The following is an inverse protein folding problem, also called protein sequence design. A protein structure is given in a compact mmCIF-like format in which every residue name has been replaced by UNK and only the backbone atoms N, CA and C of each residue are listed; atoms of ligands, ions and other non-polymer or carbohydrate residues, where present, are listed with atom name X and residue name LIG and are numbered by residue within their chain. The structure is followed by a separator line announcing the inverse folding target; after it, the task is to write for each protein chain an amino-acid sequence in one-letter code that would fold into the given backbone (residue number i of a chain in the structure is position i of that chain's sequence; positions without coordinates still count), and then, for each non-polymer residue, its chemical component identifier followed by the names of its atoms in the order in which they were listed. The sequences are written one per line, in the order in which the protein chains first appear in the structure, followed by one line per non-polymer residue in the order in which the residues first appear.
data_IF_806415427656
#
_entry.id   IF_806415427656
#
_cell.length_a   1.000
_cell.length_b   1.000
_cell.length_c   1.000
_cell.angle_alpha   90.00
_cell.angle_beta   90.00
_cell.angle_gamma   90.00
#
_symmetry.space_group_name_H-M   'P 1'
#
loop_
_entity.id
_entity.type
_entity.pdbx_description
1 polymer ?
#
# COMPACT_ATOMS: atom_id res chain seq x y z
N UNK A 1 -10.45 49.76 -61.34
CA UNK A 1 -11.15 50.54 -63.00
C UNK A 1 -12.62 51.01 -62.93
N UNK A 2 -13.29 50.93 -61.77
CA UNK A 2 -14.40 51.83 -61.27
C UNK A 2 -14.48 52.83 -60.18
N UNK A 3 -13.38 53.03 -59.53
CA UNK A 3 -13.00 54.13 -58.72
C UNK A 3 -12.86 55.56 -59.36
N UNK A 4 -12.12 55.45 -60.76
CA UNK A 4 -11.49 57.00 -61.25
C UNK A 4 -13.29 57.41 -62.27
N UNK A 5 -13.56 56.15 -62.38
CA UNK A 5 -15.39 56.84 -63.13
C UNK A 5 -16.20 57.56 -61.97
N UNK A 6 -16.17 57.34 -60.51
CA UNK A 6 -17.02 57.68 -59.63
C UNK A 6 -16.39 58.80 -59.11
N UNK A 7 -15.36 58.97 -59.47
CA UNK A 7 -13.91 60.48 -59.24
C UNK A 7 -14.71 61.64 -60.07
N UNK A 8 -14.73 60.88 -61.65
CA UNK A 8 -14.89 61.96 -62.82
C UNK A 8 -16.32 62.30 -62.09
N UNK A 9 -17.35 61.67 -62.03
CA UNK A 9 -18.81 61.58 -61.80
C UNK A 9 -18.94 62.85 -60.68
N UNK A 10 -18.14 62.40 -59.45
CA UNK A 10 -18.49 63.05 -58.56
C UNK A 10 -17.88 64.63 -59.00
N UNK A 11 -16.74 64.57 -59.78
CA UNK A 11 -15.95 66.06 -60.32
C UNK A 11 -17.17 66.58 -60.64
N UNK A 12 -17.93 66.41 -61.54
CA UNK A 12 -19.00 66.81 -63.01
C UNK A 12 -19.99 67.41 -62.48
N UNK A 13 -20.91 66.70 -60.95
CA UNK A 13 -21.99 66.67 -59.81
C UNK A 13 -21.36 68.28 -59.17
N UNK A 14 -20.44 68.23 -58.62
CA UNK A 14 -19.62 69.17 -57.92
C UNK A 14 -19.72 70.57 -58.64
N UNK A 15 -19.06 70.51 -59.62
CA UNK A 15 -18.47 71.76 -61.00
C UNK A 15 -19.79 72.00 -61.31
N UNK A 16 -20.91 71.24 -61.60
CA UNK A 16 -22.32 71.52 -62.02
C UNK A 16 -23.21 72.21 -61.00
N UNK A 17 -23.37 71.85 -59.02
CA UNK A 17 -23.49 72.98 -58.30
C UNK A 17 -22.82 73.68 -58.06
N UNK A 18 -21.71 73.91 -58.12
CA UNK A 18 -20.65 74.87 -58.25
C UNK A 18 -21.36 75.99 -59.19
N UNK A 19 -21.39 75.79 -60.64
CA UNK A 19 -22.21 76.92 -61.40
C UNK A 19 -23.66 77.30 -61.15
N UNK A 20 -24.62 76.28 -60.70
CA UNK A 20 -25.67 76.84 -60.29
C UNK A 20 -25.50 77.91 -59.14
N UNK A 21 -24.88 77.99 -58.02
CA UNK A 21 -24.60 78.22 -57.09
C UNK A 21 -24.01 80.13 -57.21
N UNK A 22 -23.19 80.45 -58.00
CA UNK A 22 -22.48 81.15 -58.48
C UNK A 22 -23.52 82.04 -59.63
N UNK A 23 -24.46 81.66 -59.96
CA UNK A 23 -25.99 82.11 -60.89
C UNK A 23 -26.50 82.71 -59.56
N UNK A 24 -26.97 82.14 -58.55
CA UNK A 24 -27.93 82.76 -58.16
C UNK A 24 -27.62 83.15 -56.70
N UNK A 25 -26.45 83.31 -56.08
CA UNK A 25 -26.30 83.82 -55.04
C UNK A 25 -24.91 84.47 -54.52
N UNK A 26 -24.34 85.02 -55.39
CA UNK A 26 -22.75 86.24 -55.95
C UNK A 26 -21.69 85.71 -55.01
N UNK A 27 -20.62 85.72 -55.47
CA UNK A 27 -19.07 85.71 -55.81
C UNK A 27 -18.61 85.14 -54.25
N UNK A 28 -19.19 85.71 -53.33
CA UNK A 28 -18.49 85.56 -51.27
C UNK A 28 -19.15 84.27 -50.87
N UNK A 29 -20.56 83.62 -51.67
CA UNK A 29 -21.55 82.75 -50.62
C UNK A 29 -20.41 81.26 -51.74
N UNK A 30 -20.00 81.62 -52.85
CA UNK A 30 -19.48 80.48 -53.90
C UNK A 30 -18.03 80.36 -53.43
N UNK A 31 -17.64 81.45 -52.63
CA UNK A 31 -15.96 81.09 -52.33
C UNK A 31 -16.17 80.35 -50.97
N UNK A 32 -16.91 80.39 -49.97
CA UNK A 32 -17.12 79.58 -49.07
C UNK A 32 -17.84 78.12 -49.24
N UNK A 33 -18.36 78.23 -50.29
CA UNK A 33 -19.04 76.97 -50.29
C UNK A 33 -18.35 75.65 -51.17
N UNK A 34 -17.09 76.54 -51.91
CA UNK A 34 -15.92 75.56 -52.35
C UNK A 34 -14.97 75.85 -51.61
N UNK A 35 -14.39 76.54 -50.34
CA UNK A 35 -14.25 76.20 -49.44
C UNK A 35 -14.47 75.01 -48.48
N UNK A 36 -15.87 75.44 -48.39
CA UNK A 36 -16.31 73.88 -47.60
C UNK A 36 -16.18 72.88 -48.23
N UNK A 37 -16.59 72.76 -49.68
CA UNK A 37 -16.09 71.45 -50.27
C UNK A 37 -14.59 70.72 -50.71
N UNK A 38 -14.32 71.80 -50.26
CA UNK A 38 -12.16 70.88 -50.84
C UNK A 38 -12.23 70.59 -48.92
N UNK A 39 -12.50 71.59 -48.10
CA UNK A 39 -12.67 71.09 -46.47
C UNK A 39 -13.27 69.67 -46.54
N UNK A 40 -14.18 69.44 -46.78
CA UNK A 40 -15.12 68.09 -47.03
C UNK A 40 -14.15 67.46 -47.76
N UNK A 41 -13.60 67.79 -48.67
CA UNK A 41 -13.09 66.27 -49.32
C UNK A 41 -11.99 66.12 -48.84
N UNK A 42 -11.30 66.76 -48.03
CA UNK A 42 -9.67 66.70 -47.60
C UNK A 42 -10.06 65.78 -46.25
N UNK A 43 -11.25 66.21 -45.53
CA UNK A 43 -11.60 65.37 -44.00
C UNK A 43 -11.92 64.10 -44.51
N UNK A 44 -13.01 63.99 -45.72
CA UNK A 44 -13.10 63.05 -46.31
C UNK A 44 -12.36 62.03 -46.70
N UNK A 45 -11.19 62.14 -47.40
CA UNK A 45 -10.13 61.57 -47.61
C UNK A 45 -9.15 61.42 -46.63
N UNK A 46 -9.13 62.04 -45.63
CA UNK A 46 -8.48 61.64 -44.22
C UNK A 46 -9.33 60.85 -43.69
N UNK A 47 -10.77 60.50 -43.62
CA UNK A 47 -11.37 59.03 -42.99
C UNK A 47 -11.05 57.97 -43.71
N UNK A 48 -11.29 58.55 -44.90
CA UNK A 48 -11.07 57.23 -45.91
C UNK A 48 -10.01 56.52 -46.09
N UNK A 49 -8.79 57.39 -45.81
CA UNK A 49 -7.51 56.61 -45.07
C UNK A 49 -7.43 56.05 -44.25
N UNK A 50 -7.82 56.81 -43.39
CA UNK A 50 -7.50 56.50 -41.62
C UNK A 50 -8.19 54.95 -41.85
N UNK A 51 -9.67 54.85 -42.15
CA UNK A 51 -10.44 53.72 -42.58
C UNK A 51 -9.57 52.88 -43.15
N UNK A 52 -9.28 53.24 -44.04
CA UNK A 52 -8.63 51.75 -45.32
C UNK A 52 -7.56 51.56 -44.25
N UNK A 53 -6.49 52.22 -43.40
CA UNK A 53 -5.38 51.76 -42.53
C UNK A 53 -5.99 50.97 -41.48
N UNK A 54 -7.29 51.21 -41.04
CA UNK A 54 -7.47 50.28 -39.85
C UNK A 54 -8.10 48.94 -40.29
N UNK A 55 -8.51 49.00 -41.73
CA UNK A 55 -8.85 48.08 -42.29
C UNK A 55 -7.61 46.30 -43.07
N UNK A 56 -7.16 47.43 -43.37
CA UNK A 56 -5.64 47.05 -43.61
C UNK A 56 -5.21 46.12 -42.85
N UNK A 57 -4.49 46.84 -41.79
CA UNK A 57 -4.19 46.18 -40.19
C UNK A 57 -5.52 44.95 -39.80
N UNK A 58 -6.06 45.11 -40.04
CA UNK A 58 -6.97 44.01 -39.61
C UNK A 58 -7.04 42.75 -40.73
N UNK A 59 -6.61 42.99 -42.00
CA UNK A 59 -7.25 42.17 -42.55
C UNK A 59 -5.58 41.15 -42.61
N UNK A 60 -4.27 42.18 -42.27
CA UNK A 60 -3.37 41.30 -42.20
C UNK A 60 -2.83 40.87 -40.86
N UNK A 61 -3.86 41.41 -39.85
CA UNK A 61 -3.73 40.67 -38.56
C UNK A 61 -4.26 39.08 -38.62
N UNK A 62 -5.75 39.01 -39.31
CA UNK A 62 -6.27 37.86 -39.93
C UNK A 62 -5.48 37.23 -40.40
N UNK A 63 -4.70 37.32 -41.45
CA UNK A 63 -3.69 36.70 -42.73
C UNK A 63 -2.76 35.98 -41.59
N UNK A 64 -1.91 36.92 -40.63
CA UNK A 64 -0.92 36.24 -39.76
C UNK A 64 -1.09 35.56 -38.56
N UNK A 65 -2.79 35.47 -38.26
CA UNK A 65 -3.33 34.48 -36.97
C UNK A 65 -3.76 33.16 -38.07
N UNK A 66 -3.87 33.00 -38.89
CA UNK A 66 -4.83 31.69 -39.66
C UNK A 66 -3.17 31.40 -40.26
N UNK A 67 -2.18 31.69 -40.64
CA UNK A 67 -0.86 31.31 -41.17
C UNK A 67 -0.41 30.78 -39.71
N UNK A 68 -0.46 31.27 -38.78
CA UNK A 68 0.36 30.87 -37.68
C UNK A 68 -0.71 29.34 -37.23
N UNK A 69 -2.28 29.76 -37.42
CA UNK A 69 -2.62 28.57 -37.53
C UNK A 69 -2.67 27.43 -38.44
N UNK A 70 -2.20 27.75 -39.63
CA UNK A 70 -2.14 26.45 -40.32
C UNK A 70 -0.27 25.63 -39.78
N UNK A 71 0.48 27.02 -39.02
CA UNK A 71 2.08 25.88 -39.07
C UNK A 71 1.90 25.57 -37.78
N UNK A 72 0.71 25.59 -36.82
CA UNK A 72 0.67 24.82 -35.29
C UNK A 72 -0.21 23.40 -35.88
N UNK A 73 -1.47 23.65 -36.93
CA UNK A 73 -2.21 22.70 -37.02
C UNK A 73 -0.89 21.41 -37.51
N UNK A 74 -0.27 21.66 -38.80
CA UNK A 74 1.03 20.78 -39.26
C UNK A 74 1.49 20.37 -38.22
N UNK A 75 1.86 20.95 -37.07
CA UNK A 75 3.15 20.55 -36.52
C UNK A 75 2.10 19.53 -35.58
N UNK A 76 1.14 19.89 -35.10
CA UNK A 76 0.42 19.07 -34.43
C UNK A 76 0.19 17.63 -34.75
N UNK A 77 -0.30 18.00 -36.85
CA UNK A 77 -0.34 16.53 -37.17
C UNK A 77 0.82 15.82 -37.50
N UNK A 78 1.99 16.81 -37.89
CA UNK A 78 3.51 15.93 -38.06
C UNK A 78 3.99 14.77 -36.29
N UNK A 79 3.45 15.20 -34.88
CA UNK A 79 3.76 14.82 -34.05
C UNK A 79 2.54 13.97 -34.13
N UNK A 80 1.46 14.11 -34.09
CA UNK A 80 0.35 12.78 -34.62
C UNK A 80 1.13 11.28 -35.49
N UNK A 81 1.02 11.80 -36.01
CA UNK A 81 2.02 10.83 -37.30
C UNK A 81 2.96 10.33 -36.88
N UNK A 82 4.36 10.97 -36.04
CA UNK A 82 5.44 9.94 -35.74
C UNK A 82 4.79 9.78 -34.50
N UNK A 83 4.10 9.79 -33.53
CA UNK A 83 3.79 8.96 -32.56
C UNK A 83 2.54 7.70 -33.36
N UNK A 84 2.21 8.07 -34.04
CA UNK A 84 1.66 6.57 -34.83
C UNK A 84 2.75 5.74 -35.47
N UNK A 85 3.93 6.37 -35.79
CA UNK A 85 5.10 5.74 -36.67
C UNK A 85 5.29 4.65 -35.61
N UNK A 86 5.21 4.49 -34.19
CA UNK A 86 5.90 3.72 -33.49
C UNK A 86 5.22 2.56 -33.58
N UNK A 87 3.91 2.25 -34.07
CA UNK A 87 3.02 1.53 -33.93
C UNK A 87 3.03 0.79 -35.30
N UNK A 88 3.18 1.26 -36.53
CA UNK A 88 2.80 1.05 -37.72
C UNK A 88 3.54 1.74 -38.29
N UNK A 89 3.88 0.99 -39.90
CA UNK A 89 4.89 2.14 -40.69
C UNK A 89 3.70 3.00 -41.31
N UNK A 90 4.35 4.51 -41.46
CA UNK A 90 3.28 5.78 -41.83
C UNK A 90 4.28 5.81 -42.65
N UNK A 91 5.37 5.57 -43.48
CA UNK A 91 6.25 6.43 -44.18
C UNK A 91 5.53 7.25 -45.08
N UNK A 92 4.36 5.87 -46.05
CA UNK A 92 3.51 6.97 -46.80
C UNK A 92 2.82 8.09 -46.55
N UNK A 93 2.20 8.51 -45.41
CA UNK A 93 1.52 8.82 -44.61
C UNK A 93 2.54 10.41 -44.47
N UNK A 94 3.52 10.11 -43.81
CA UNK A 94 4.77 10.69 -43.74
C UNK A 94 5.18 11.52 -44.88
N UNK A 95 5.68 11.42 -45.75
CA UNK A 95 6.26 11.82 -47.23
C UNK A 95 4.92 12.12 -47.57
N UNK A 96 3.16 12.12 -47.59
CA UNK A 96 2.37 12.99 -48.42
C UNK A 96 2.47 13.96 -47.03
N UNK A 97 2.40 14.01 -45.78
CA UNK A 97 2.66 15.79 -44.81
C UNK A 97 3.68 16.28 -45.32
N UNK A 98 5.23 15.48 -45.58
CA UNK A 98 6.02 16.57 -46.10
C UNK A 98 5.90 16.90 -47.73
N UNK A 99 4.90 16.26 -48.43
CA UNK A 99 4.58 17.04 -50.12
C UNK A 99 3.73 18.05 -49.63
N UNK A 100 2.88 18.05 -48.17
CA UNK A 100 1.87 19.40 -47.73
C UNK A 100 2.98 20.73 -47.63
N UNK A 101 3.99 20.09 -46.27
CA UNK A 101 4.93 21.48 -46.42
C UNK A 101 5.89 21.76 -47.89
N UNK A 102 6.33 20.87 -48.14
CA UNK A 102 6.66 21.78 -49.59
C UNK A 102 5.79 22.77 -50.61
N UNK A 103 4.77 22.05 -50.41
CA UNK A 103 3.51 22.96 -51.06
C UNK A 103 3.22 24.26 -50.69
N UNK A 104 3.56 24.13 -49.49
CA UNK A 104 3.24 25.26 -48.56
C UNK A 104 4.05 26.31 -48.84
N UNK A 105 5.41 25.76 -48.88
CA UNK A 105 6.82 26.76 -49.05
C UNK A 105 6.85 27.20 -50.07
N UNK A 106 6.55 26.29 -51.45
CA UNK A 106 6.48 26.58 -52.77
C UNK A 106 5.40 27.55 -53.22
N UNK A 107 4.20 27.99 -53.04
CA UNK A 107 3.66 28.41 -52.53
C UNK A 107 4.00 30.06 -52.04
N UNK A 108 5.28 30.49 -51.02
CA UNK A 108 5.67 31.04 -50.84
C UNK A 108 4.88 31.75 -49.42
N UNK A 109 4.41 30.85 -48.82
CA UNK A 109 3.44 31.02 -47.44
C UNK A 109 4.38 31.10 -46.82
N UNK A 110 5.47 29.97 -46.52
CA UNK A 110 6.46 29.45 -45.78
C UNK A 110 8.03 29.65 -46.50
N UNK A 111 8.80 30.02 -45.37
CA UNK A 111 10.69 29.62 -45.94
C UNK A 111 10.84 27.76 -46.02
N UNK A 112 12.16 27.61 -46.07
CA UNK A 112 12.71 26.28 -46.06
C UNK A 112 12.37 25.92 -44.09
N UNK A 113 12.48 27.13 -43.27
CA UNK A 113 12.62 27.00 -42.14
C UNK A 113 10.88 26.92 -41.12
N UNK A 114 10.01 26.86 -42.18
CA UNK A 114 8.56 27.08 -42.17
C UNK A 114 8.33 28.23 -41.29
N UNK A 115 8.99 29.25 -41.25
CA UNK A 115 8.40 30.54 -41.01
C UNK A 115 7.89 31.72 -42.05
N UNK A 116 7.01 32.42 -41.60
CA UNK A 116 6.07 33.17 -42.18
C UNK A 116 6.71 34.14 -43.13
N UNK A 117 6.68 34.39 -44.62
CA UNK A 117 7.77 34.99 -45.37
C UNK A 117 6.99 36.58 -45.63
N UNK A 118 7.32 37.37 -45.87
CA UNK A 118 7.30 38.65 -46.03
C UNK A 118 6.01 38.39 -47.94
N UNK A 119 6.60 37.61 -48.52
CA UNK A 119 5.66 37.10 -49.78
C UNK A 119 4.41 37.02 -49.62
N UNK A 120 3.94 36.04 -48.27
CA UNK A 120 2.54 35.77 -47.57
C UNK A 120 1.66 37.27 -47.77
N UNK A 121 2.25 38.19 -47.75
CA UNK A 121 1.38 39.21 -47.27
C UNK A 121 0.77 39.88 -48.31
N UNK A 122 1.27 39.25 -49.57
CA UNK A 122 0.82 39.71 -50.72
C UNK A 122 -0.65 39.15 -51.65
N UNK A 123 -0.84 37.46 -50.73
CA UNK A 123 -2.01 37.45 -51.46
C UNK A 123 -3.55 37.78 -50.35
N UNK A 124 -4.01 37.63 -51.19
CA UNK A 124 -5.66 37.77 -50.05
C UNK A 124 -5.97 36.91 -49.40
N UNK A 125 -6.77 37.74 -48.51
CA UNK A 125 -6.98 36.71 -47.28
C UNK A 125 -7.89 35.92 -47.56
N UNK A 126 -8.77 35.77 -48.54
CA UNK A 126 -9.38 34.23 -48.81
C UNK A 126 -8.53 33.49 -49.88
N UNK A 127 -7.81 33.83 -50.37
CA UNK A 127 -6.64 32.88 -50.69
C UNK A 127 -5.67 31.96 -49.45
N UNK A 128 -5.07 33.01 -48.28
CA UNK A 128 -5.08 32.22 -47.69
C UNK A 128 -6.01 31.86 -46.71
N UNK A 129 -7.38 31.80 -46.47
CA UNK A 129 -8.53 31.13 -45.90
C UNK A 129 -9.00 29.86 -46.58
N UNK A 130 -8.50 30.06 -48.34
CA UNK A 130 -9.02 29.04 -48.90
C UNK A 130 -7.82 27.34 -48.79
N UNK A 131 -6.29 28.14 -48.46
CA UNK A 131 -5.75 27.06 -48.37
C UNK A 131 -5.69 26.79 -46.89
N UNK A 132 -5.73 27.42 -46.17
CA UNK A 132 -5.91 26.98 -44.60
C UNK A 132 -6.88 25.72 -44.38
N UNK A 133 -8.40 25.74 -45.60
CA UNK A 133 -9.54 24.76 -45.07
C UNK A 133 -9.07 23.45 -46.24
N UNK A 134 -7.85 23.77 -46.91
CA UNK A 134 -7.23 22.90 -47.81
C UNK A 134 -6.40 22.14 -46.90
N UNK A 135 -5.20 22.26 -46.19
CA UNK A 135 -4.39 22.24 -45.00
C UNK A 135 -4.72 20.75 -44.18
N UNK A 136 -6.07 21.72 -43.42
CA UNK A 136 -7.25 21.10 -42.53
C UNK A 136 -7.77 19.73 -43.27
N UNK A 137 -8.18 19.94 -44.74
CA UNK A 137 -8.68 18.80 -44.84
C UNK A 137 -7.67 17.93 -45.14
N UNK A 138 -6.84 17.96 -45.89
CA UNK A 138 -5.40 17.16 -45.93
C UNK A 138 -4.83 16.79 -44.50
N UNK A 139 -4.68 17.16 -43.62
CA UNK A 139 -4.41 16.89 -42.08
C UNK A 139 -4.89 15.50 -41.92
N UNK A 140 -6.77 15.82 -41.46
CA UNK A 140 -7.43 14.93 -41.44
C UNK A 140 -7.50 14.14 -42.33
N UNK A 141 -7.33 14.16 -43.53
CA UNK A 141 -7.57 12.76 -44.62
C UNK A 141 -6.19 12.10 -44.19
N UNK A 142 -5.05 12.46 -43.69
CA UNK A 142 -4.05 11.90 -43.45
C UNK A 142 -4.04 11.57 -42.12
N UNK A 143 -4.79 11.69 -41.01
CA UNK A 143 -4.90 11.31 -39.96
C UNK A 143 -5.78 10.20 -39.91
N UNK A 144 -6.92 10.15 -40.39
CA UNK A 144 -7.65 9.34 -40.59
C UNK A 144 -6.99 7.92 -41.67
N UNK A 145 -6.19 8.11 -42.46
CA UNK A 145 -5.43 7.01 -42.91
C UNK A 145 -5.21 6.05 -41.94
N UNK A 146 -3.78 6.91 -41.00
CA UNK A 146 -3.16 6.33 -40.39
C UNK A 146 -4.02 6.23 -38.97
N UNK A 147 -5.11 6.83 -38.95
CA UNK A 147 -6.45 6.13 -37.67
C UNK A 147 -6.34 4.05 -38.24
N UNK A 148 -6.65 4.21 -39.65
CA UNK A 148 -7.10 3.16 -40.32
C UNK A 148 -5.95 2.05 -39.80
N UNK A 149 -4.62 2.07 -39.75
CA UNK A 149 -3.58 1.44 -39.62
C UNK A 149 -3.10 1.18 -38.39
N UNK A 150 -3.28 2.01 -37.61
CA UNK A 150 -2.87 1.72 -35.94
C UNK A 150 -4.16 1.16 -35.45
N UNK A 151 -5.36 0.94 -35.41
CA UNK A 151 -6.30 0.74 -34.82
C UNK A 151 -6.02 -0.87 -34.91
N UNK A 152 -6.04 -1.90 -36.01
CA UNK A 152 -5.92 -3.09 -35.33
C UNK A 152 -4.27 -3.65 -34.55
N UNK A 153 -3.40 -2.63 -34.49
CA UNK A 153 -2.34 -2.96 -33.88
C UNK A 153 -2.49 -2.44 -32.01
N UNK A 154 -3.50 -1.22 -32.15
CA UNK A 154 -3.76 -1.00 -31.06
C UNK A 154 -4.64 -2.36 -29.91
N UNK A 155 -5.52 -2.66 -31.38
CA UNK A 155 -6.83 -3.85 -30.60
C UNK A 155 -5.64 -5.36 -30.25
N UNK A 156 -4.63 -5.42 -31.14
CA UNK A 156 -3.29 -6.36 -30.89
C UNK A 156 -3.07 -6.18 -29.29
N UNK A 157 -2.49 -5.16 -29.07
CA UNK A 157 -1.91 -4.59 -28.20
C UNK A 157 -2.57 -4.71 -27.09
N UNK A 158 -4.09 -4.22 -26.81
CA UNK A 158 -4.93 -4.40 -25.59
C UNK A 158 -4.95 -5.77 -25.76
N UNK A 159 -5.36 -6.57 -26.34
CA UNK A 159 -5.36 -8.35 -26.38
C UNK A 159 -4.28 -9.07 -25.64
N UNK A 160 -2.55 -8.74 -26.29
CA UNK A 160 -2.14 -9.00 -25.33
C UNK A 160 -1.84 -8.54 -23.92
N UNK A 161 -1.99 -7.10 -23.44
CA UNK A 161 -1.94 -6.90 -22.30
C UNK A 161 -3.22 -7.65 -21.54
N UNK A 162 -4.29 -7.93 -21.87
CA UNK A 162 -5.26 -8.90 -21.39
C UNK A 162 -5.13 -10.20 -21.25
N UNK A 163 -4.07 -10.68 -21.72
CA UNK A 163 -3.64 -12.06 -21.73
C UNK A 163 -2.68 -11.87 -20.17
N UNK A 164 -1.54 -10.61 -20.22
CA UNK A 164 -1.20 -10.36 -19.51
C UNK A 164 -1.62 -10.40 -17.75
N UNK A 165 -2.72 -9.60 -17.55
CA UNK A 165 -3.47 -9.11 -16.98
C UNK A 165 -4.33 -10.93 -16.67
N UNK A 166 -4.97 -11.48 -17.28
CA UNK A 166 -5.48 -12.71 -16.75
C UNK A 166 -4.58 -14.13 -16.32
N UNK A 167 -3.25 -13.74 -16.45
CA UNK A 167 -2.16 -14.45 -16.02
C UNK A 167 -1.92 -13.92 -14.53
N UNK A 168 -1.84 -12.30 -14.43
CA UNK A 168 -1.80 -12.72 -12.98
C UNK A 168 -2.86 -12.73 -12.04
N UNK A 169 -4.26 -12.49 -12.72
CA UNK A 169 -5.18 -12.70 -11.94
C UNK A 169 -5.40 -13.99 -11.79
N UNK A 170 -5.03 -15.22 -12.42
CA UNK A 170 -4.57 -16.70 -12.42
C UNK A 170 -3.41 -17.34 -10.97
N UNK A 171 -2.84 -16.41 -11.15
CA UNK A 171 -1.75 -16.60 -10.20
C UNK A 171 -2.27 -16.05 -8.78
N UNK A 172 -3.41 -15.36 -8.85
CA UNK A 172 -4.18 -15.19 -7.27
C UNK A 172 -3.90 -13.87 -6.90
N UNK A 173 -3.29 -12.75 -7.25
CA UNK A 173 -3.15 -11.51 -7.23
C UNK A 173 -4.44 -10.86 -6.71
N UNK A 174 -4.37 -10.04 -5.93
CA UNK A 174 -5.71 -8.82 -5.65
C UNK A 174 -5.92 -7.86 -6.48
N UNK A 175 -6.03 -7.81 -7.69
CA UNK A 175 -5.91 -6.30 -8.79
C UNK A 175 -7.39 -6.41 -9.08
N UNK A 176 -8.63 -6.89 -8.96
CA UNK A 176 -10.32 -6.26 -9.11
C UNK A 176 -10.43 -5.57 -9.80
N UNK A 177 -10.59 -4.23 -8.46
CA UNK A 177 -10.62 -2.91 -9.35
C UNK A 177 -10.08 -2.14 -9.77
N UNK A 178 -8.60 -2.61 -9.99
CA UNK A 178 -7.64 -2.13 -11.02
C UNK A 178 -8.20 -2.25 -12.08
N UNK A 179 -8.37 -3.77 -12.51
CA UNK A 179 -8.59 -4.26 -13.59
C UNK A 179 -9.95 -3.92 -14.35
N UNK A 180 -10.62 -3.51 -13.15
CA UNK A 180 -12.18 -2.67 -13.83
C UNK A 180 -12.16 -1.86 -14.56
N UNK A 181 -11.13 -0.79 -14.30
CA UNK A 181 -10.92 0.79 -14.52
C UNK A 181 -10.11 0.48 -15.77
N UNK A 182 -8.92 -0.88 -15.66
CA UNK A 182 -8.43 -0.88 -17.03
C UNK A 182 -9.62 -1.59 -18.67
N UNK A 183 -10.28 -2.00 -18.07
CA UNK A 183 -11.81 -2.68 -18.96
C UNK A 183 -12.59 -1.16 -19.00
N UNK A 184 -13.05 -0.30 -18.30
CA UNK A 184 -13.60 0.75 -18.34
C UNK A 184 -13.06 1.91 -19.77
N UNK A 185 -11.11 1.62 -19.14
CA UNK A 185 -10.96 2.49 -20.45
C UNK A 185 -11.16 1.79 -21.72
N UNK A 186 -10.73 0.26 -21.77
CA UNK A 186 -10.32 -0.21 -22.77
C UNK A 186 -12.04 0.06 -24.09
N UNK A 187 -13.48 -0.16 -22.60
CA UNK A 187 -14.33 0.04 -23.56
C UNK A 187 -15.13 1.31 -24.40
N UNK A 188 -13.94 2.08 -23.99
CA UNK A 188 -14.32 3.71 -24.64
C UNK A 188 -14.18 3.43 -25.95
N UNK A 189 -14.78 3.98 -27.30
CA UNK A 189 -14.74 3.64 -28.39
C UNK A 189 -13.77 5.26 -28.33
N UNK A 190 -12.59 4.89 -29.72
CA UNK A 190 -11.70 5.36 -30.29
C UNK A 190 -12.06 5.64 -31.59
N UNK A 191 -12.41 7.08 -32.37
CA UNK A 191 -12.71 6.99 -33.30
C UNK A 191 -11.69 7.91 -34.49
N UNK A 192 -11.01 8.98 -33.64
CA UNK A 192 -9.84 9.42 -33.78
C UNK A 192 -8.40 9.08 -33.75
N UNK A 193 -7.44 8.83 -34.79
CA UNK A 193 -6.08 8.90 -34.25
C UNK A 193 -5.45 9.62 -32.51
N UNK A 194 -5.61 10.48 -32.68
CA UNK A 194 -5.19 11.02 -31.04
C UNK A 194 -5.92 10.40 -29.97
N UNK A 195 -7.41 10.20 -30.20
CA UNK A 195 -8.09 9.20 -28.89
C UNK A 195 -7.22 7.34 -28.94
N UNK A 196 -6.72 7.34 -29.90
CA UNK A 196 -6.69 5.64 -30.08
C UNK A 196 -5.18 6.00 -29.65
N UNK A 197 -4.18 6.70 -29.73
CA UNK A 197 -3.03 6.62 -29.06
C UNK A 197 -3.02 7.40 -27.47
N UNK A 198 -3.82 8.24 -27.28
CA UNK A 198 -4.61 8.55 -25.99
C UNK A 198 -4.87 7.31 -25.52
N UNK A 199 -5.36 6.71 -25.67
CA UNK A 199 -6.34 5.04 -24.91
C UNK A 199 -5.40 4.30 -25.25
N UNK A 200 -3.76 4.14 -25.84
CA UNK A 200 -2.59 3.32 -25.96
C UNK A 200 -2.22 3.54 -24.64
N UNK A 201 -1.98 4.74 -24.40
CA UNK A 201 -1.28 5.70 -23.09
C UNK A 201 -1.70 5.46 -22.30
N UNK A 202 -2.96 5.73 -21.58
CA UNK A 202 -3.80 5.51 -20.44
C UNK A 202 -3.76 4.04 -19.92
N UNK A 203 -4.02 3.00 -21.16
CA UNK A 203 -3.93 1.47 -21.24
C UNK A 203 -2.58 1.16 -20.42
N UNK A 204 -1.17 2.02 -20.82
CA UNK A 204 -0.48 1.70 -20.94
C UNK A 204 -0.06 1.65 -18.55
N UNK A 205 -0.35 3.00 -18.51
CA UNK A 205 -0.15 3.67 -17.43
C UNK A 205 -1.04 3.19 -16.28
N UNK A 206 -1.86 2.17 -16.69
CA UNK A 206 -3.04 1.53 -15.76
C UNK A 206 -2.66 0.11 -15.97
N UNK A 207 -1.83 -0.22 -17.09
CA UNK A 207 -1.14 -1.93 -16.76
C UNK A 207 -0.05 -1.79 -15.61
N UNK A 208 0.99 -0.24 -15.85
CA UNK A 208 1.69 -0.40 -15.40
C UNK A 208 1.63 0.09 -13.69
N UNK A 209 0.43 0.38 -13.49
CA UNK A 209 0.32 0.80 -12.06
C UNK A 209 -0.32 -0.85 -11.27
N UNK A 210 -0.88 -1.40 -12.45
CA UNK A 210 -1.43 -2.61 -11.65
C UNK A 210 -0.15 -3.65 -11.52
N UNK A 211 0.97 -3.69 -12.20
CA UNK A 211 1.73 -4.07 -12.35
C UNK A 211 2.87 -3.93 -10.76
N UNK A 212 2.73 -2.75 -10.78
CA UNK A 212 3.79 -1.87 -8.93
C UNK A 212 2.62 -2.55 -8.28
N UNK A 213 1.25 -2.56 -7.96
CA UNK A 213 0.38 -3.18 -7.23
C UNK A 213 0.97 -4.37 -6.70
N UNK A 214 0.84 -5.52 -7.71
CA UNK A 214 1.38 -6.98 -7.39
C UNK A 214 2.70 -7.47 -7.02
N UNK A 215 3.35 -6.29 -7.61
CA UNK A 215 5.27 -5.97 -7.04
C UNK A 215 4.79 -5.93 -5.68
N UNK A 216 4.18 -4.31 -4.96
CA UNK A 216 4.40 -4.12 -3.28
C UNK A 216 2.97 -5.61 -2.84
N UNK A 217 2.54 -6.06 -3.45
CA UNK A 217 1.51 -7.10 -2.76
C UNK A 217 2.42 -8.27 -2.50
N UNK A 218 3.47 -9.01 -3.55
CA UNK A 218 4.51 -9.59 -3.08
C UNK A 218 5.53 -9.30 -2.31
N UNK A 219 5.87 -8.07 -1.89
CA UNK A 219 6.95 -6.93 -1.34
C UNK A 219 6.44 -7.36 0.13
N UNK A 220 5.05 -7.36 0.38
CA UNK A 220 4.86 -7.43 2.06
C UNK A 220 4.54 -8.38 2.60
N UNK A 221 4.12 -9.64 1.71
CA UNK A 221 4.35 -10.76 2.04
C UNK A 221 5.97 -11.42 2.31
N UNK A 222 6.33 -10.62 1.91
CA UNK A 222 8.09 -11.48 2.19
C UNK A 222 8.92 -10.74 2.75
N UNK A 223 8.46 -9.06 3.49
CA UNK A 223 8.68 -8.39 5.29
C UNK A 223 8.45 -9.59 6.07
N UNK A 224 7.32 -10.21 5.54
CA UNK A 224 7.07 -11.07 6.95
C UNK A 224 8.09 -12.35 7.09
N UNK A 225 8.50 -12.94 5.98
CA UNK A 225 9.21 -13.85 5.62
C UNK A 225 10.92 -14.28 5.86
N UNK A 226 11.30 -13.18 5.44
CA UNK A 226 12.78 -12.39 5.57
C UNK A 226 13.52 -13.45 4.25
N UNK A 227 13.15 -13.96 3.39
CA UNK A 227 13.88 -15.03 2.48
C UNK A 227 14.50 -14.22 1.26
N UNK A 228 15.79 -13.86 0.86
CA UNK A 228 16.24 -13.37 0.24
C UNK A 228 15.93 -13.74 -1.29
N UNK A 229 15.63 -14.90 -1.67
CA UNK A 229 14.99 -15.68 -2.85
C UNK A 229 14.31 -14.97 -3.57
N UNK A 230 13.21 -14.40 -3.03
CA UNK A 230 11.81 -13.97 -3.80
C UNK A 230 12.12 -12.74 -3.54
N UNK A 231 12.56 -12.14 -2.60
CA UNK A 231 12.81 -10.59 -2.86
C UNK A 231 13.49 -9.97 -3.82
N UNK A 232 14.61 -10.91 -4.50
CA UNK A 232 15.47 -11.04 -5.85
C UNK A 232 14.56 -11.12 -7.42
N UNK A 233 13.49 -11.49 -6.89
CA UNK A 233 12.49 -12.07 -7.78
C UNK A 233 11.34 -10.60 -8.08
N UNK A 234 11.24 -9.94 -7.32
CA UNK A 234 10.36 -9.04 -7.12
C UNK A 234 10.94 -7.74 -7.65
N UNK A 235 12.30 -7.70 -7.11
CA UNK A 235 13.47 -6.35 -7.19
C UNK A 235 13.28 -6.63 -9.18
N UNK A 236 13.84 -7.76 -9.24
CA UNK A 236 14.02 -7.98 -11.18
C UNK A 236 12.58 -7.10 -11.53
N UNK A 237 11.62 -8.46 -11.19
CA UNK A 237 10.49 -7.74 -11.83
C UNK A 237 10.09 -5.86 -11.68
N UNK A 238 10.53 -5.48 -10.90
CA UNK A 238 10.33 -3.77 -10.49
C UNK A 238 11.48 -3.10 -11.81
N UNK A 239 12.46 -3.99 -12.32
CA UNK A 239 13.12 -3.60 -12.89
C UNK A 239 13.16 -3.69 -14.42
N UNK A 240 12.00 -4.53 -14.54
CA UNK A 240 11.40 -5.10 -15.70
C UNK A 240 10.26 -3.60 -16.24
N UNK A 241 9.62 -3.47 -15.31
CA UNK A 241 8.66 -2.55 -15.33
C UNK A 241 9.23 -1.05 -15.75
N UNK A 242 10.38 -0.82 -15.61
CA UNK A 242 11.22 0.63 -16.11
C UNK A 242 11.51 0.25 -17.24
N UNK A 243 11.88 -1.09 -17.66
CA UNK A 243 12.40 -1.08 -19.28
C UNK A 243 11.20 -1.42 -20.48
N UNK A 244 10.33 -1.50 -19.85
CA UNK A 244 8.71 -1.77 -20.63
C UNK A 244 8.83 -3.16 -21.02
N UNK A 245 9.79 -4.04 -20.19
CA UNK A 245 9.10 -5.47 -20.80
C UNK A 245 8.85 -6.44 -19.92
N UNK A 246 6.81 -6.33 -19.97
CA UNK A 246 6.45 -6.39 -19.49
C UNK A 246 5.60 -8.22 -19.51
N UNK A 247 6.45 -8.83 -20.55
CA UNK A 247 6.39 -10.21 -20.23
C UNK A 247 7.33 -10.38 -19.07
N UNK A 248 8.46 -10.26 -19.45
CA UNK A 248 9.31 -10.63 -18.27
C UNK A 248 9.21 -10.37 -16.85
N UNK A 249 8.38 -9.13 -16.73
CA UNK A 249 7.64 -8.89 -15.57
C UNK A 249 6.33 -9.66 -15.18
N UNK A 250 6.01 -9.71 -15.56
CA UNK A 250 4.85 -11.10 -15.38
C UNK A 250 4.84 -12.36 -15.14
N UNK A 251 5.88 -13.20 -15.82
CA UNK A 251 7.08 -14.25 -15.92
C UNK A 251 7.16 -13.95 -14.04
N UNK A 252 8.19 -13.36 -14.17
CA UNK A 252 8.58 -13.09 -12.94
C UNK A 252 7.92 -12.65 -11.52
N UNK A 253 6.74 -11.93 -11.26
CA UNK A 253 5.57 -11.71 -10.88
C UNK A 253 4.75 -13.57 -10.76
N UNK A 254 4.34 -13.68 -11.75
CA UNK A 254 3.94 -14.91 -11.59
C UNK A 254 4.54 -16.17 -10.43
N UNK A 255 5.91 -16.26 -11.23
CA UNK A 255 7.03 -17.38 -10.38
C UNK A 255 7.03 -16.49 -9.12
N UNK A 256 7.49 -15.25 -8.54
CA UNK A 256 7.30 -15.13 -7.19
C UNK A 256 6.06 -15.60 -6.32
N UNK A 257 4.83 -15.26 -6.83
CA UNK A 257 3.42 -15.81 -6.31
C UNK A 257 3.71 -17.35 -6.18
N UNK A 258 3.81 -18.12 -7.10
CA UNK A 258 3.59 -19.53 -7.02
C UNK A 258 4.88 -19.55 -5.82
N UNK A 259 5.84 -19.13 -5.59
CA UNK A 259 6.90 -19.55 -4.27
C UNK A 259 6.37 -19.39 -3.09
N UNK A 260 5.90 -17.95 -2.96
CA UNK A 260 4.99 -17.65 -1.95
C UNK A 260 3.85 -17.87 -1.87
N UNK A 261 3.02 -18.63 -2.62
CA UNK A 261 1.80 -20.10 -2.16
C UNK A 261 2.49 -21.02 -1.55
N UNK A 262 3.57 -21.60 -2.31
CA UNK A 262 4.48 -22.66 -1.86
C UNK A 262 5.24 -22.37 -0.35
N UNK A 263 6.05 -21.27 0.09
CA UNK A 263 6.15 -20.58 1.58
C UNK A 263 4.89 -20.76 2.26
N UNK A 264 3.91 -19.98 1.87
CA UNK A 264 3.07 -19.94 3.00
C UNK A 264 2.65 -21.04 2.99
N UNK A 265 1.92 -22.24 3.09
CA UNK A 265 1.99 -23.31 3.00
C UNK A 265 2.94 -24.37 3.79
N UNK A 266 4.40 -24.26 3.67
CA UNK A 266 4.81 -24.77 4.43
C UNK A 266 5.48 -24.14 5.68
N UNK A 267 5.62 -22.91 5.66
CA UNK A 267 5.81 -21.64 6.98
C UNK A 267 4.51 -21.95 7.63
N UNK A 268 3.46 -22.09 6.98
CA UNK A 268 2.26 -22.42 7.87
C UNK A 268 2.23 -23.43 8.95
N UNK A 269 2.60 -24.35 7.77
CA UNK A 269 2.51 -25.68 8.21
C UNK A 269 3.35 -25.94 9.43
N UNK A 270 4.94 -25.51 9.38
CA UNK A 270 5.94 -25.63 10.30
C UNK A 270 5.42 -24.64 11.54
N UNK A 271 5.18 -23.50 11.30
CA UNK A 271 4.72 -22.43 12.02
C UNK A 271 3.34 -23.11 13.13
N UNK A 272 2.75 -23.48 12.59
CA UNK A 272 1.47 -24.17 13.47
C UNK A 272 2.00 -25.32 14.11
N UNK A 273 2.71 -26.18 13.85
CA UNK A 273 3.38 -27.57 14.52
C UNK A 273 4.15 -27.31 15.73
N UNK A 274 5.07 -26.02 15.53
CA UNK A 274 5.50 -25.72 16.57
C UNK A 274 4.87 -24.65 17.23
N UNK A 275 3.64 -24.14 17.22
CA UNK A 275 2.53 -23.85 18.16
C UNK A 275 2.03 -24.53 18.96
N UNK A 276 1.37 -25.17 18.19
CA UNK A 276 1.10 -26.97 18.72
C UNK A 276 1.88 -27.61 19.80
N UNK A 277 2.42 -27.63 19.11
CA UNK A 277 3.72 -28.54 20.27
C UNK A 277 4.14 -27.75 21.62
N UNK A 278 4.53 -26.19 21.52
CA UNK A 278 4.36 -25.50 22.36
C UNK A 278 3.61 -25.44 23.37
N UNK A 279 2.19 -25.22 22.87
CA UNK A 279 0.86 -25.05 23.68
C UNK A 279 0.22 -26.82 24.43
N UNK A 280 0.46 -27.69 23.50
CA UNK A 280 0.19 -29.28 24.79
C UNK A 280 1.43 -29.38 25.79
N UNK A 281 2.81 -29.05 25.28
CA UNK A 281 3.76 -28.43 26.40
C UNK A 281 3.73 -28.28 27.55
N UNK A 282 3.16 -26.66 27.34
CA UNK A 282 3.01 -25.92 28.78
C UNK A 282 1.54 -26.89 29.24
N UNK A 283 0.05 -26.78 28.26
CA UNK A 283 -1.57 -27.95 29.28
C UNK A 283 -0.68 -28.57 29.53
N UNK A 284 0.02 -29.71 29.27
CA UNK A 284 0.30 -30.60 30.28
C UNK A 284 1.07 -30.54 31.73
N UNK A 285 1.66 -29.29 31.53
CA UNK A 285 2.21 -28.60 32.83
C UNK A 285 1.29 -28.05 33.83
N UNK A 286 0.29 -27.51 33.40
CA UNK A 286 -0.94 -26.57 33.85
C UNK A 286 -1.74 -27.72 34.59
N UNK A 287 -2.05 -28.45 33.82
CA UNK A 287 -3.11 -29.69 34.30
C UNK A 287 -2.73 -30.54 35.58
N UNK A 288 -1.43 -30.51 36.28
CA UNK A 288 -1.09 -30.87 36.96
C UNK A 288 -1.24 -30.60 38.31
N UNK A 289 -1.53 -29.21 38.33
CA UNK A 289 -1.06 -27.82 39.30
C UNK A 289 -2.21 -27.19 39.40
N UNK A 290 -2.49 -26.69 40.72
CA UNK A 290 -3.18 -25.72 41.07
C UNK A 290 -3.75 -24.78 40.67
N UNK A 291 -4.32 -24.87 39.19
CA UNK A 291 -4.73 -23.49 38.63
C UNK A 291 -6.03 -23.89 38.59
N UNK A 292 -6.80 -22.39 38.42
CA UNK A 292 -8.01 -22.03 38.67
C UNK A 292 -8.89 -22.41 36.97
N UNK A 293 -9.89 -23.12 37.80
CA UNK A 293 -10.45 -24.12 36.53
C UNK A 293 -11.27 -22.79 34.93
N UNK A 294 -11.03 -21.67 35.64
CA UNK A 294 -11.55 -20.95 34.21
C UNK A 294 -10.17 -20.87 33.46
N UNK A 295 -8.77 -20.55 33.83
CA UNK A 295 -7.61 -20.33 33.09
C UNK A 295 -7.48 -21.64 32.85
N UNK A 296 -7.84 -22.69 33.08
CA UNK A 296 -7.39 -24.07 32.27
C UNK A 296 -8.81 -24.40 30.85
N UNK A 297 -9.95 -23.36 30.86
CA UNK A 297 -10.55 -23.73 29.88
C UNK A 297 -9.81 -22.78 28.91
N UNK A 298 -9.48 -21.19 29.44
CA UNK A 298 -9.21 -20.71 28.00
C UNK A 298 -7.86 -20.96 27.30
N UNK A 299 -7.24 -21.67 27.98
CA UNK A 299 -6.08 -22.36 27.75
C UNK A 299 -6.32 -23.70 26.52
N UNK A 300 -7.15 -24.54 27.19
CA UNK A 300 -7.65 -25.45 26.27
C UNK A 300 -8.27 -25.07 24.87
N UNK A 301 -9.52 -24.04 25.49
CA UNK A 301 -9.99 -22.93 24.07
C UNK A 301 -8.82 -22.58 23.27
N UNK A 302 -7.96 -21.88 23.50
CA UNK A 302 -7.18 -21.14 22.70
C UNK A 302 -6.12 -22.81 21.60
N UNK A 303 -5.88 -23.80 22.49
CA UNK A 303 -5.19 -25.40 21.98
C UNK A 303 -6.57 -25.31 20.70
N UNK A 304 -7.52 -26.11 21.28
CA UNK A 304 -8.38 -25.88 20.05
C UNK A 304 -8.45 -25.15 19.19
N UNK A 305 -8.24 -24.43 18.98
CA UNK A 305 -8.40 -23.06 18.03
C UNK A 305 -7.00 -23.53 17.19
N UNK A 306 -5.84 -23.31 17.71
CA UNK A 306 -4.39 -23.79 17.08
C UNK A 306 -4.84 -24.92 16.67
N UNK A 307 -5.09 -26.12 16.87
CA UNK A 307 -5.65 -27.17 16.39
C UNK A 307 -6.60 -27.27 14.88
N UNK A 308 -7.60 -26.62 15.23
CA UNK A 308 -8.71 -26.26 14.08
C UNK A 308 -8.04 -25.54 12.53
N UNK A 309 -7.42 -24.20 13.09
CA UNK A 309 -6.59 -23.61 11.87
C UNK A 309 -5.67 -24.39 10.98
N UNK A 310 -6.06 -24.49 9.64
CA UNK A 310 -5.78 -25.21 8.54
C UNK A 310 -5.25 -24.86 7.30
N UNK A 311 -6.05 -23.48 7.03
CA UNK A 311 -5.33 -22.88 5.73
C UNK A 311 -3.75 -21.76 5.95
N UNK A 312 -3.29 -22.27 4.90
CA UNK A 312 -1.80 -20.89 5.26
C UNK A 312 -2.47 -19.26 5.18
N UNK A 313 -3.63 -19.03 4.53
CA UNK A 313 -4.44 -17.91 4.55
C UNK A 313 -4.15 -17.07 5.99
N UNK A 314 -4.69 -17.62 7.08
CA UNK A 314 -4.84 -17.31 8.36
C UNK A 314 -4.02 -17.11 9.19
N UNK A 315 -2.61 -17.08 8.63
CA UNK A 315 -1.47 -16.96 9.32
C UNK A 315 -0.95 -15.99 10.08
N UNK A 316 -2.09 -14.51 10.06
CA UNK A 316 -2.31 -13.48 11.04
C UNK A 316 -3.19 -14.19 12.10
N UNK A 317 -4.24 -14.89 12.00
CA UNK A 317 -4.67 -15.47 13.16
C UNK A 317 -3.97 -16.33 13.67
N UNK A 318 -2.92 -17.43 13.45
CA UNK A 318 -2.07 -18.39 14.27
C UNK A 318 -1.07 -16.98 15.17
N UNK A 319 -0.44 -15.87 14.32
CA UNK A 319 0.27 -15.21 14.92
C UNK A 319 -0.74 -14.38 16.25
N UNK A 320 -2.07 -13.98 16.40
CA UNK A 320 -2.75 -13.14 16.76
C UNK A 320 -3.35 -14.41 18.30
N UNK A 321 -3.31 -15.93 18.05
CA UNK A 321 -3.03 -16.87 18.61
C UNK A 321 -2.13 -16.82 19.66
N UNK A 322 -1.19 -16.66 18.98
CA UNK A 322 0.37 -17.15 19.85
C UNK A 322 0.14 -15.78 20.70
N UNK A 323 0.17 -14.74 20.32
CA UNK A 323 -0.10 -13.53 21.57
C UNK A 323 -0.96 -13.86 22.59
N UNK A 324 -2.46 -14.10 22.36
CA UNK A 324 -3.16 -14.78 23.28
C UNK A 324 -2.78 -15.94 24.48
N UNK A 325 -2.34 -16.49 23.77
CA UNK A 325 -1.85 -17.70 24.51
C UNK A 325 -0.48 -17.35 25.18
N UNK A 326 0.50 -16.54 24.76
CA UNK A 326 1.55 -16.18 25.98
C UNK A 326 0.95 -15.70 27.09
N UNK A 327 0.31 -14.19 26.95
CA UNK A 327 -0.62 -13.68 27.72
C UNK A 327 -1.14 -14.63 28.76
N UNK A 328 -2.06 -15.29 28.53
CA UNK A 328 -2.78 -16.41 29.06
C UNK A 328 -1.98 -17.23 30.09
N UNK A 329 -0.73 -17.63 29.59
CA UNK A 329 0.08 -18.13 30.76
C UNK A 329 1.13 -17.49 30.91
N UNK A 330 1.56 -16.56 30.95
CA UNK A 330 2.13 -15.62 31.49
C UNK A 330 1.42 -15.08 32.84
N UNK A 331 -0.03 -15.11 32.61
CA UNK A 331 -1.05 -14.49 33.69
C UNK A 331 -0.95 -15.64 34.82
N UNK A 332 -0.81 -16.73 34.19
CA UNK A 332 -1.28 -18.26 35.48
C UNK A 332 0.20 -18.47 35.59
N UNK A 333 1.03 -18.18 35.43
CA UNK A 333 2.05 -18.19 35.96
C UNK A 333 2.51 -17.17 37.09
N UNK A 334 2.09 -15.78 36.87
CA UNK A 334 2.41 -14.90 38.03
C UNK A 334 0.95 -15.13 39.09
N UNK A 335 -0.22 -15.85 38.91
CA UNK A 335 -0.89 -16.44 39.57
C UNK A 335 -0.73 -17.53 40.62
N UNK A 336 -0.01 -18.00 40.18
CA UNK A 336 0.91 -19.46 40.45
C UNK A 336 1.63 -19.24 41.64
N UNK A 337 2.34 -17.92 41.07
CA UNK A 337 3.32 -17.40 42.01
C UNK A 337 3.26 -16.38 43.30
N UNK A 338 2.03 -16.02 43.09
CA UNK A 338 1.43 -15.11 44.06
C UNK A 338 0.57 -16.04 45.23
N UNK A 339 0.21 -17.19 44.69
CA UNK A 339 -0.25 -18.05 45.52
C UNK A 339 0.77 -19.08 45.94
N UNK A 340 1.76 -19.23 45.71
CA UNK A 340 3.24 -19.69 46.20
C UNK A 340 3.83 -18.61 47.56
N UNK A 341 3.66 -17.38 47.27
CA UNK A 341 4.30 -16.40 48.20
C UNK A 341 3.30 -16.58 49.40
N UNK A 342 1.47 -16.77 48.93
CA UNK A 342 1.15 -16.47 50.40
C UNK A 342 0.65 -17.73 51.02
N UNK A 343 1.52 -19.23 50.86
CA UNK A 343 1.33 -20.13 51.57
C UNK A 343 2.81 -19.97 52.56
N UNK A 344 3.98 -19.33 51.91
CA UNK A 344 4.87 -18.97 52.20
C UNK A 344 5.05 -17.99 53.45
N UNK A 345 4.19 -17.35 53.04
CA UNK A 345 3.68 -16.03 54.53
C UNK A 345 2.78 -16.95 55.48
N UNK A 346 1.83 -17.59 55.07
CA UNK A 346 1.55 -18.87 55.90
C UNK A 346 2.27 -19.77 56.54
N UNK A 347 3.34 -20.14 56.24
CA UNK A 347 4.21 -21.07 56.25
C UNK A 347 4.78 -20.00 57.68
N UNK A 348 5.46 -19.17 57.46
CA UNK A 348 5.65 -18.30 58.15
C UNK A 348 5.57 -17.80 59.87
N UNK A 349 3.45 -17.79 59.25
CA UNK A 349 3.03 -17.12 60.47
C UNK A 349 3.18 -18.53 61.62
N UNK A 350 3.03 -19.81 61.28
CA UNK A 350 2.80 -21.44 61.64
C UNK A 350 4.32 -21.83 62.51
N UNK A 351 5.13 -21.71 61.87
CA UNK A 351 6.34 -21.92 61.73
C UNK A 351 7.50 -21.98 62.58
N UNK A 352 7.38 -22.14 64.02
CA UNK A 352 8.40 -21.70 65.45
C UNK A 352 9.52 -21.52 64.85
N UNK A 353 10.68 -21.73 63.56
CA UNK A 353 11.81 -20.99 63.23
C UNK A 353 11.91 -21.55 61.78
N UNK A 354 12.36 -20.66 61.17
CA UNK A 354 13.08 -21.08 59.65
C UNK A 354 14.31 -22.04 59.75
N UNK A 355 14.19 -22.82 60.30
CA UNK A 355 15.21 -23.99 60.04
C UNK A 355 14.43 -25.41 59.90
N UNK A 356 13.03 -25.20 59.93
CA UNK A 356 12.56 -26.57 59.41
C UNK A 356 12.00 -26.04 58.39
N UNK A 357 11.77 -24.99 57.64
CA UNK A 357 11.39 -24.43 56.38
C UNK A 357 12.22 -23.45 55.56
N UNK A 358 12.16 -23.64 54.25
CA UNK A 358 13.42 -22.52 53.74
C UNK A 358 12.23 -21.86 52.48
N UNK A 359 12.10 -20.59 52.59
CA UNK A 359 11.18 -19.91 51.08
C UNK A 359 12.58 -20.27 49.84
N UNK A 360 11.42 -20.16 49.04
CA UNK A 360 11.82 -19.98 47.52
C UNK A 360 12.46 -18.91 47.01
N UNK A 361 13.78 -18.77 46.90
CA UNK A 361 14.60 -17.87 46.07
C UNK A 361 14.61 -17.51 45.07
N UNK A 362 14.06 -18.87 44.21
CA UNK A 362 14.33 -18.96 42.52
C UNK A 362 12.98 -18.98 41.85
N UNK A 363 11.81 -18.51 42.52
CA UNK A 363 10.83 -18.91 41.77
C UNK A 363 10.51 -17.18 41.05
N UNK A 364 10.86 -16.09 42.04
CA UNK A 364 10.75 -15.05 41.41
C UNK A 364 11.82 -14.50 40.09
N UNK A 365 13.08 -14.73 40.60
CA UNK A 365 13.91 -15.07 38.79
C UNK A 365 13.18 -15.11 37.80
N UNK A 366 12.74 -16.93 38.22
CA UNK A 366 12.13 -17.54 37.25
C UNK A 366 10.70 -16.62 36.47
N UNK A 367 10.05 -16.29 37.19
CA UNK A 367 8.55 -15.55 36.60
C UNK A 367 8.99 -14.24 36.22
N UNK A 368 10.05 -14.00 36.46
CA UNK A 368 10.25 -12.49 35.72
C UNK A 368 11.06 -12.97 34.61
N UNK A 369 11.44 -13.94 34.06
CA UNK A 369 11.85 -14.14 32.53
C UNK A 369 10.95 -14.23 31.35
N UNK A 370 9.48 -14.73 32.34
CA UNK A 370 8.50 -15.22 31.39
C UNK A 370 8.23 -13.44 30.63
N UNK A 371 8.29 -13.58 29.49
CA UNK A 371 7.67 -11.80 28.93
C UNK A 371 7.14 -12.46 27.45
N UNK A 372 6.18 -12.28 27.64
CA UNK A 372 4.95 -12.04 26.60
C UNK A 372 4.99 -11.94 25.22
N UNK A 373 6.35 -10.96 25.03
CA UNK A 373 6.79 -9.81 23.96
C UNK A 373 7.76 -10.75 23.32
N UNK A 374 8.22 -12.05 23.90
CA UNK A 374 9.59 -12.70 23.40
C UNK A 374 9.26 -14.04 22.71
N UNK A 375 10.03 -13.89 21.68
CA UNK A 375 9.37 -15.35 20.54
C UNK A 375 9.16 -16.58 21.05
N UNK A 376 8.48 -16.98 20.45
CA UNK A 376 7.45 -18.28 21.23
C UNK A 376 8.29 -19.45 21.91
N UNK A 377 9.58 -19.75 20.80
CA UNK A 377 10.31 -21.06 21.57
C UNK A 377 11.55 -20.80 23.17
N UNK A 378 11.75 -19.27 23.06
CA UNK A 378 12.38 -18.30 23.91
C UNK A 378 11.32 -18.24 25.03
N UNK A 379 9.73 -18.07 24.94
CA UNK A 379 9.01 -17.76 25.85
C UNK A 379 8.40 -19.21 26.23
N UNK A 380 8.47 -20.20 25.56
CA UNK A 380 8.13 -21.85 26.07
C UNK A 380 9.33 -22.37 27.05
N UNK A 381 10.50 -22.06 26.63
CA UNK A 381 11.35 -22.54 27.14
C UNK A 381 11.43 -22.44 28.77
N UNK A 382 10.98 -20.45 29.40
CA UNK A 382 11.08 -19.42 30.16
C UNK A 382 10.25 -20.14 30.89
N UNK A 383 8.75 -20.30 30.64
CA UNK A 383 7.63 -20.85 31.03
C UNK A 383 7.12 -21.79 31.68
N UNK A 384 7.96 -22.99 30.92
CA UNK A 384 7.95 -24.27 31.06
C UNK A 384 9.23 -24.66 32.83
N UNK A 385 10.23 -24.09 32.56
CA UNK A 385 10.77 -23.93 33.44
C UNK A 385 10.26 -22.92 34.73
N UNK A 386 9.37 -22.02 34.60
CA UNK A 386 8.65 -21.26 35.50
C UNK A 386 8.14 -22.63 36.37
N UNK A 387 7.03 -22.74 35.42
CA UNK A 387 6.18 -23.90 35.50
C UNK A 387 6.27 -25.10 36.78
N UNK A 388 7.38 -25.92 36.07
CA UNK A 388 7.82 -26.82 36.73
C UNK A 388 8.69 -26.79 37.66
N UNK A 389 9.16 -25.30 38.48
CA UNK A 389 9.85 -25.08 39.45
C UNK A 389 8.59 -24.76 40.57
N UNK A 390 7.91 -23.90 40.34
CA UNK A 390 6.38 -22.75 41.36
C UNK A 390 5.51 -24.44 41.49
N UNK A 391 5.48 -25.57 40.12
CA UNK A 391 4.88 -26.60 40.65
C UNK A 391 5.42 -27.26 41.78
N UNK A 392 6.72 -27.82 41.38
CA UNK A 392 7.33 -29.05 42.49
C UNK A 392 7.00 -28.09 44.04
N UNK A 393 7.48 -26.82 44.31
CA UNK A 393 7.25 -25.82 45.14
C UNK A 393 5.83 -25.56 45.75
N UNK A 394 4.84 -25.41 45.18
CA UNK A 394 3.81 -25.39 45.62
C UNK A 394 3.12 -26.77 45.90
N UNK A 395 3.43 -27.78 45.54
CA UNK A 395 3.48 -29.22 45.94
C UNK A 395 3.79 -29.39 47.79
N UNK A 396 5.20 -28.87 47.54
CA UNK A 396 5.88 -29.37 48.64
C UNK A 396 5.10 -28.48 49.78
N UNK A 397 5.06 -26.86 49.63
CA UNK A 397 4.33 -25.60 50.77
C UNK A 397 3.04 -26.09 51.02
N UNK A 398 2.30 -26.59 49.63
CA UNK A 398 0.79 -27.40 50.17
C UNK A 398 0.88 -28.37 51.20
N UNK A 399 1.76 -29.24 51.23
CA UNK A 399 1.70 -30.24 51.96
C UNK A 399 2.35 -29.68 53.53
N UNK A 400 3.32 -29.22 53.44
CA UNK A 400 4.18 -28.51 54.89
C UNK A 400 2.71 -27.84 55.71
N UNK A 401 1.95 -26.82 54.78
CA UNK A 401 1.17 -25.98 55.76
C UNK A 401 0.15 -27.13 56.39
N UNK A 402 -0.34 -28.40 55.59
CA UNK A 402 -1.27 -28.98 56.21
C UNK A 402 -0.83 -29.83 57.34
N UNK A 403 0.40 -29.96 57.39
CA UNK A 403 1.26 -30.58 58.64
C UNK A 403 1.36 -29.64 59.70
N UNK A 404 1.45 -28.56 59.26
CA UNK A 404 1.64 -26.93 60.23
C UNK A 404 0.08 -27.19 61.24
N UNK A 405 -0.67 -26.91 60.05
CA UNK A 405 -2.65 -26.48 60.51
C UNK A 405 -3.26 -27.71 61.42
N UNK A 406 -2.23 -28.97 61.23
CA UNK A 406 -2.66 -30.62 62.29
C UNK A 406 -1.85 -30.81 63.24
N UNK A 407 -1.00 -29.53 63.12
CA UNK A 407 -0.19 -30.37 64.72
C UNK A 407 -0.35 -30.28 65.88
N UNK A 408 -1.29 -29.32 66.30
CA UNK A 408 -2.07 -29.52 67.59
C UNK A 408 -2.25 -30.63 68.21
N UNK A 409 -3.50 -31.08 66.95
CA UNK A 409 -4.51 -32.16 67.08
C UNK A 409 -2.82 -33.48 67.22
N UNK A 410 -1.67 -33.47 66.18
CA UNK A 410 -0.91 -34.61 66.52
C UNK A 410 0.03 -34.03 67.50
N UNK A 411 0.04 -33.44 67.85
CA UNK A 411 1.11 -33.05 69.14
C UNK A 411 0.81 -33.73 71.02
N UNK A 412 -0.59 -33.80 70.79
CA UNK A 412 -1.50 -34.50 71.90
C UNK A 412 -0.71 -35.87 71.99
N UNK A 413 -1.13 -36.50 70.72
CA UNK A 413 -0.93 -37.66 70.56
C UNK A 413 0.66 -38.13 70.79
N UNK A 414 1.94 -37.72 70.32
CA UNK A 414 3.03 -37.49 70.63
C UNK A 414 3.64 -37.49 71.58
N UNK A 415 2.80 -36.44 72.54
CA UNK A 415 2.79 -36.50 73.72
C UNK A 415 2.83 -37.63 75.25
N UNK A 416 1.08 -37.91 74.35
CA UNK A 416 1.04 -38.83 75.78
C UNK A 416 1.81 -40.32 75.34
N UNK A 417 1.87 -40.42 74.00
CA UNK A 417 2.69 -41.43 73.99
C UNK A 417 4.41 -41.28 73.93
N UNK A 418 4.74 -40.53 74.21
CA UNK A 418 6.55 -40.23 74.55
C UNK A 418 6.42 -40.08 76.07
N UNK A 419 4.80 -39.79 77.27
CA UNK A 419 4.73 -40.63 78.34
C UNK A 419 5.05 -41.46 79.01
N UNK A 420 4.57 -42.19 77.79
CA UNK A 420 4.30 -43.71 78.30
C UNK A 420 5.37 -44.38 78.01
N UNK A 421 6.58 -44.47 77.10
CA UNK A 421 7.18 -45.24 76.44
C UNK A 421 8.69 -44.29 76.53
N UNK A 422 8.97 -43.02 76.35
CA UNK A 422 10.30 -42.46 76.90
C UNK A 422 10.60 -42.04 75.49
N UNK A 423 10.32 -42.93 74.26
CA UNK A 423 10.38 -42.67 73.06
C UNK A 423 9.44 -43.42 72.20
N UNK A 424 9.37 -42.47 70.83
CA UNK A 424 8.50 -42.58 69.84
C UNK A 424 9.49 -42.63 68.12
N UNK A 425 8.82 -43.49 67.44
CA UNK A 425 9.29 -43.56 65.94
C UNK A 425 7.92 -43.16 65.17
N UNK A 426 8.47 -42.87 64.09
CA UNK A 426 7.30 -42.36 62.57
C UNK A 426 6.82 -43.04 62.69
N UNK A 427 6.77 -44.50 62.48
CA UNK A 427 5.85 -45.65 62.40
C UNK A 427 5.00 -45.90 63.29
N UNK A 428 4.76 -45.32 64.68
CA UNK A 428 3.65 -45.39 65.64
C UNK A 428 3.27 -44.40 65.40
N UNK A 429 3.61 -43.23 64.31
CA UNK A 429 2.17 -42.29 64.28
C UNK A 429 0.86 -43.01 63.11
N UNK A 430 -0.49 -43.35 63.48
CA UNK A 430 -0.85 -43.20 62.16
C UNK A 430 -1.42 -42.36 61.38
N UNK A 431 -0.74 -40.94 60.73
CA UNK A 431 -1.14 -39.88 60.62
C UNK A 431 -0.36 -39.91 58.84
N UNK A 432 -0.17 -38.75 58.39
CA UNK A 432 0.30 -38.60 56.78
C UNK A 432 1.69 -37.88 57.43
N UNK A 433 3.48 -38.27 56.58
CA UNK A 433 4.30 -37.96 57.09
C UNK A 433 4.41 -37.31 58.48
N UNK A 434 4.42 -38.49 59.08
CA UNK A 434 4.95 -38.68 60.84
C UNK A 434 5.93 -38.16 61.22
N UNK A 435 7.39 -38.22 60.32
CA UNK A 435 8.94 -37.90 60.47
C UNK A 435 8.73 -36.19 60.59
N UNK A 436 8.07 -35.62 59.55
CA UNK A 436 7.78 -34.58 60.04
C UNK A 436 6.95 -33.77 61.06
N UNK A 437 6.02 -34.57 61.96
CA UNK A 437 5.53 -34.33 62.65
C UNK A 437 6.06 -34.18 64.05
N UNK A 438 7.22 -35.18 64.25
CA UNK A 438 7.92 -35.64 65.05
C UNK A 438 9.20 -34.72 65.26
N UNK A 439 9.77 -34.40 64.32
CA UNK A 439 10.97 -33.41 64.07
C UNK A 439 10.32 -31.86 64.29
N UNK A 440 9.12 -31.52 64.20
CA UNK A 440 8.44 -30.30 64.78
C UNK A 440 8.45 -30.35 66.14
N UNK A 441 8.01 -31.31 66.78
CA UNK A 441 7.59 -31.99 67.69
C UNK A 441 8.72 -31.75 68.67
N UNK A 442 10.27 -32.19 68.33
CA UNK A 442 11.70 -32.12 69.31
C UNK A 442 11.86 -30.09 68.94
N UNK A 443 11.54 -29.25 67.92
CA UNK A 443 11.83 -27.98 67.95
C UNK A 443 10.72 -27.26 68.89
N UNK A 444 9.83 -27.64 69.30
CA UNK A 444 9.08 -26.86 70.16
C UNK A 444 9.19 -27.13 71.10
N UNK A 445 9.03 -28.78 71.74
CA UNK A 445 9.85 -29.03 72.54
C UNK A 445 11.54 -29.32 73.57
N UNK A 446 12.12 -28.74 73.91
CA UNK A 446 13.58 -28.53 73.77
C UNK A 446 13.77 -29.57 75.18
N UNK A 447 13.19 -30.53 75.70
CA UNK A 447 13.52 -31.60 76.44
C UNK A 447 13.82 -32.64 75.44
N UNK A 448 13.13 -32.64 73.99
CA UNK A 448 12.88 -33.73 73.39
C UNK A 448 14.20 -33.50 72.35
N UNK A 449 14.82 -34.79 71.57
CA UNK A 449 15.64 -34.98 70.80
C UNK A 449 14.96 -35.85 69.31
N UNK A 450 14.86 -35.32 68.27
CA UNK A 450 14.94 -36.15 67.03
C UNK A 450 15.74 -36.83 66.21
N UNK A 451 15.97 -37.96 66.00
CA UNK A 451 17.19 -38.36 65.31
C UNK A 451 16.67 -39.00 63.89
N UNK A 452 16.72 -38.08 62.74
CA UNK A 452 16.66 -38.22 61.16
C UNK A 452 16.70 -39.82 60.95
N UNK A 453 18.27 -39.76 61.27
CA UNK A 453 18.32 -41.66 60.56
C UNK A 453 17.60 -42.73 60.73
N UNK A 454 16.95 -42.67 62.04
CA UNK A 454 15.78 -43.86 62.42
C UNK A 454 14.83 -43.28 63.11
N UNK A 455 14.41 -42.09 62.37
CA UNK A 455 13.23 -41.36 62.61
C UNK A 455 12.03 -41.61 64.00
N UNK A 456 12.89 -41.34 64.63
CA UNK A 456 12.89 -41.45 66.21
C UNK A 456 12.93 -40.33 66.96
N UNK A 457 11.93 -40.53 67.95
CA UNK A 457 11.81 -38.36 68.93
C UNK A 457 12.11 -39.57 70.36
N UNK A 458 12.96 -39.20 71.21
CA UNK A 458 13.34 -39.33 72.44
C UNK A 458 12.97 -38.34 73.36
N UNK A 459 12.78 -38.34 74.73
CA UNK A 459 12.78 -37.16 76.02
C UNK A 459 14.64 -37.48 76.29
N UNK A 460 15.75 -36.35 75.80
CA UNK A 460 16.54 -36.06 76.86
C UNK A 460 16.80 -36.39 78.12
N UNK A 461 17.49 -37.31 78.57
CA UNK A 461 18.05 -37.55 79.88
C UNK A 461 18.25 -36.52 80.71
N UNK A 462 17.29 -35.93 81.82
CA UNK A 462 17.61 -34.57 82.35
C UNK A 462 19.23 -35.30 83.39
N UNK A 463 19.93 -34.29 82.73
CA UNK A 463 21.52 -34.23 83.57
C UNK A 463 20.85 -33.56 85.22
#
# INVERSE_FOLDING_TARGET
MNEYKLTAIAIWIILGLGFVFLINFGVAQVTYFGISIILLSLVGSVVYTWWKTQSDKTVDKLKAEILLKIKKDYADGQKLIAEAGEMVNVDNVRRDLESLRSNLINLKFYDADFNTTEEAKKYTLTVIEQENRRVEQRLRSLEALAAIEVKPKLDEYIQELRVKLDKLRKAGYKIGEEVENFETIEAQESKTLREMLEKKKKLTEKFVSILNKCAAEAGEILTTSQRYGVIKIVEHALLKIKTEDFDGCVILLVDARSRLKDFLKDFFAIEKNEFSASVEGIYKLLDGEQVEPEKMREIEELRSWVLYISDPGTIGELQDLKVQFKNAVASTIAELHEKLRSLEEEIKAYAPSREIWTSDELAEPLVRRVSAEDELRVFTRYATNALEHIGKQLAKDSAFIKILKNYDKVEQIISKKLEGEGKLSATALNVKYPEKFLMLYSKKHPDTEYTESTATLRVKARV
#
